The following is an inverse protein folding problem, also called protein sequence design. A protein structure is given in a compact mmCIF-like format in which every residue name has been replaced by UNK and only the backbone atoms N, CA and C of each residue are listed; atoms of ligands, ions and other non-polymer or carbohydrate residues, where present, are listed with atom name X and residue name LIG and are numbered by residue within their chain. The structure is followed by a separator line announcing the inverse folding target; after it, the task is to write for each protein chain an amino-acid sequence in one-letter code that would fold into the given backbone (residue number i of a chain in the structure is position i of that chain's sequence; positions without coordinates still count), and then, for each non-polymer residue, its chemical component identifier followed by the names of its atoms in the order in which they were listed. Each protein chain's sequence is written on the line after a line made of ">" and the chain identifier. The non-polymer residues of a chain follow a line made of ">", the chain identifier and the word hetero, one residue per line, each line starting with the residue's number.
data_IF_228220592577
#
_entry.id   IF_228220592577
#
_cell.length_a   1.000
_cell.length_b   1.000
_cell.length_c   1.000
_cell.angle_alpha   90.00
_cell.angle_beta   90.00
_cell.angle_gamma   90.00
#
_symmetry.space_group_name_H-M   'P 1'
#
loop_
_entity.id
_entity.type
_entity.pdbx_description
1 polymer ?
#
# COMPACT_ATOMS: atom_id res chain seq x y z
N UNK A 1 16.67 -9.69 -23.30
CA UNK A 1 15.82 -9.82 -23.76
C UNK A 1 14.67 -9.64 -22.71
N UNK A 2 13.69 -8.73 -23.20
CA UNK A 2 12.26 -7.96 -22.24
C UNK A 2 11.72 -9.30 -22.62
N UNK A 3 11.43 -10.50 -21.24
CA UNK A 3 10.66 -11.59 -21.32
C UNK A 3 8.99 -10.70 -21.47
N UNK A 4 8.36 -10.51 -22.64
CA UNK A 4 6.78 -10.18 -22.34
C UNK A 4 6.28 -11.31 -21.60
N UNK A 5 5.35 -10.36 -20.07
CA UNK A 5 4.47 -10.95 -19.13
C UNK A 5 3.44 -11.97 -20.06
N UNK A 6 3.95 -13.90 -20.04
CA UNK A 6 3.21 -14.51 -20.80
C UNK A 6 2.25 -14.93 -20.15
N UNK A 7 0.96 -14.29 -20.95
CA UNK A 7 -0.34 -14.33 -21.03
C UNK A 7 -0.56 -15.67 -21.63
N UNK A 8 -0.71 -16.63 -21.10
CA UNK A 8 -1.46 -18.08 -21.49
C UNK A 8 -3.27 -17.63 -21.72
N UNK A 9 -3.34 -18.09 -22.42
CA UNK A 9 -4.49 -17.62 -22.66
C UNK A 9 -5.54 -16.44 -23.35
N UNK A 10 -4.90 -15.10 -23.25
CA UNK A 10 -5.37 -14.03 -23.25
C UNK A 10 -6.21 -13.93 -21.09
N UNK A 11 -5.87 -14.86 -20.56
CA UNK A 11 -5.87 -14.00 -19.53
C UNK A 11 -5.02 -13.15 -18.23
N UNK A 12 -6.08 -11.96 -18.03
CA UNK A 12 -4.54 -11.39 -17.57
C UNK A 12 -4.42 -10.98 -15.64
N UNK A 13 -4.13 -11.40 -15.18
CA UNK A 13 -4.27 -11.63 -13.62
C UNK A 13 -3.62 -10.73 -12.97
N UNK A 14 -4.27 -9.82 -12.65
CA UNK A 14 -3.94 -8.47 -11.38
C UNK A 14 -3.81 -8.93 -9.97
N UNK A 15 -2.59 -9.24 -9.46
CA UNK A 15 -1.94 -8.97 -7.93
C UNK A 15 -2.23 -7.23 -7.49
N UNK A 16 -2.85 -7.54 -6.57
CA UNK A 16 -3.00 -6.72 -5.49
C UNK A 16 -3.85 -6.76 -4.16
N UNK A 17 -3.63 -5.81 -3.51
CA UNK A 17 -3.67 -5.90 -1.89
C UNK A 17 -5.04 -5.20 -1.86
N UNK A 18 -5.96 -6.24 -1.12
CA UNK A 18 -7.62 -6.04 -1.12
C UNK A 18 -7.83 -5.31 0.05
N UNK A 19 -6.98 -4.98 0.94
CA UNK A 19 -7.22 -3.57 1.50
C UNK A 19 -6.45 -2.29 1.39
N UNK A 20 -6.49 -2.25 0.41
CA UNK A 20 -6.12 -1.18 -0.13
C UNK A 20 -6.74 0.18 -0.74
N UNK A 21 -7.83 0.63 -0.26
CA UNK A 21 -8.91 1.39 -0.74
C UNK A 21 -8.31 3.43 -0.80
N UNK A 22 -8.56 3.69 -2.13
CA UNK A 22 -9.89 3.59 -3.14
C UNK A 22 -9.02 2.59 -4.08
N UNK A 23 -7.83 1.94 -3.97
CA UNK A 23 -7.13 1.65 -5.17
C UNK A 23 -7.53 0.19 -5.80
N UNK A 24 -8.09 -0.74 -4.93
CA UNK A 24 -7.62 -2.34 -4.26
C UNK A 24 -8.63 -2.37 -2.78
N UNK A 25 -9.98 -2.83 -3.39
CA UNK A 25 -10.53 -2.99 -1.91
C UNK A 25 -12.49 -4.32 -2.37
N UNK A 26 -12.66 -4.61 -1.03
CA UNK A 26 -13.72 -5.84 -1.49
C UNK A 26 -14.73 -4.35 -0.83
N UNK A 27 -15.71 -4.69 -1.42
CA UNK A 27 -17.31 -3.35 -1.66
C UNK A 27 -17.77 -4.29 -0.07
N UNK A 28 -18.99 -3.89 -0.11
CA UNK A 28 -20.06 -4.28 0.49
C UNK A 28 -20.45 -5.52 0.27
N UNK A 29 -20.75 -5.68 -1.01
CA UNK A 29 -21.67 -7.13 -1.65
C UNK A 29 -20.28 -7.93 -1.92
N UNK A 30 -18.88 -7.99 -1.30
CA UNK A 30 -17.89 -8.75 -1.14
C UNK A 30 -17.17 -8.91 -2.39
N UNK A 31 -17.52 -7.83 -3.67
CA UNK A 31 -16.82 -7.89 -5.15
C UNK A 31 -15.15 -6.64 -5.01
N UNK A 32 -14.32 -7.28 -5.45
CA UNK A 32 -13.46 -6.51 -5.58
C UNK A 32 -13.30 -5.31 -6.52
N UNK A 33 -13.47 -4.08 -6.22
CA UNK A 33 -13.28 -2.54 -6.61
C UNK A 33 -12.20 -2.30 -6.66
N UNK A 34 -12.19 -0.74 -7.05
CA UNK A 34 -11.03 0.07 -6.89
C UNK A 34 -10.40 0.97 -8.33
N UNK A 35 -9.81 2.06 -7.95
CA UNK A 35 -9.53 2.83 -8.92
C UNK A 35 -8.55 2.28 -9.71
N UNK A 36 -7.61 1.24 -9.60
CA UNK A 36 -6.63 0.38 -9.80
C UNK A 36 -7.31 -0.89 -11.12
N UNK A 37 -8.15 -1.47 -10.24
CA UNK A 37 -9.06 -2.22 -10.87
C UNK A 37 -9.78 -2.17 -12.00
N UNK A 38 -10.52 -0.47 -11.50
CA UNK A 38 -11.18 0.04 -13.23
C UNK A 38 -10.24 0.33 -14.29
N UNK A 39 -9.07 0.39 -13.90
CA UNK A 39 -8.19 0.86 -14.90
C UNK A 39 -7.44 -0.53 -15.64
N UNK A 40 -7.52 -1.86 -15.08
CA UNK A 40 -7.25 -2.99 -15.25
C UNK A 40 -8.05 -3.28 -15.97
N UNK A 41 -9.42 -3.26 -15.97
CA UNK A 41 -10.11 -3.71 -16.82
C UNK A 41 -10.61 -2.89 -18.04
N UNK A 42 -10.49 -1.52 -18.16
CA UNK A 42 -10.28 -0.68 -19.56
C UNK A 42 -9.13 -1.33 -20.13
N UNK A 43 -8.10 -1.89 -19.42
CA UNK A 43 -6.59 -2.31 -20.58
C UNK A 43 -7.51 -3.33 -21.04
N UNK A 44 -7.82 -4.71 -19.84
CA UNK A 44 -8.45 -5.47 -20.42
C UNK A 44 -9.45 -5.80 -21.75
N UNK A 45 -10.35 -4.46 -21.99
CA UNK A 45 -11.34 -4.37 -23.03
C UNK A 45 -10.73 -3.99 -23.91
N UNK A 46 -9.76 -2.99 -23.95
CA UNK A 46 -9.08 -2.75 -25.47
C UNK A 46 -7.96 -3.49 -25.78
N UNK A 47 -7.52 -4.81 -25.40
CA UNK A 47 -6.60 -5.53 -25.42
C UNK A 47 -7.53 -6.82 -25.84
N UNK A 48 -8.73 -7.08 -25.79
CA UNK A 48 -9.24 -8.28 -25.55
C UNK A 48 -9.26 -9.36 -25.01
N UNK A 49 -8.66 -9.15 -23.61
CA UNK A 49 -8.45 -9.94 -22.56
C UNK A 49 -9.14 -9.82 -20.99
N UNK A 50 -8.96 -10.99 -20.71
CA UNK A 50 -9.90 -11.58 -19.68
C UNK A 50 -9.44 -10.87 -18.03
N UNK A 51 -9.74 -10.41 -17.94
CA UNK A 51 -9.46 -9.80 -16.41
C UNK A 51 -9.27 -10.81 -14.73
N UNK A 52 -8.55 -10.92 -14.59
CA UNK A 52 -8.48 -12.23 -13.36
C UNK A 52 -7.95 -11.03 -11.95
N UNK A 53 -8.86 -10.66 -11.00
CA UNK A 53 -8.42 -9.80 -9.85
C UNK A 53 -8.31 -10.99 -8.66
N UNK A 54 -6.56 -10.99 -8.62
CA UNK A 54 -6.09 -11.96 -7.64
C UNK A 54 -5.84 -10.90 -6.23
N UNK A 55 -6.47 -11.34 -4.99
CA UNK A 55 -5.93 -10.45 -4.24
C UNK A 55 -4.90 -11.48 -3.91
N UNK A 56 -3.63 -10.72 -3.00
CA UNK A 56 -2.46 -11.12 -2.94
C UNK A 56 -1.78 -10.49 -1.34
N UNK A 57 -1.45 -10.86 -0.42
CA UNK A 57 -0.35 -10.65 0.76
C UNK A 57 0.88 -9.80 0.15
N UNK A 58 0.63 -8.41 0.54
CA UNK A 58 1.99 -7.57 -0.46
C UNK A 58 3.19 -7.87 0.11
N UNK A 59 3.62 -8.65 1.14
CA UNK A 59 4.70 -9.07 1.46
C UNK A 59 5.05 -10.09 -0.02
N UNK A 60 4.46 -11.19 -0.27
CA UNK A 60 4.59 -12.39 -1.59
C UNK A 60 4.05 -11.82 -2.49
N UNK A 61 4.17 -10.57 -2.58
CA UNK A 61 3.98 -9.77 -4.26
C UNK A 61 5.32 -10.08 -5.27
N UNK A 62 6.27 -10.09 -4.53
CA UNK A 62 8.04 -10.56 -5.78
C UNK A 62 7.26 -12.12 -6.17
N UNK A 63 7.02 -12.97 -4.91
CA UNK A 63 7.03 -14.57 -5.41
C UNK A 63 6.12 -14.68 -5.57
N UNK A 64 5.03 -14.14 -6.27
CA UNK A 64 3.88 -14.20 -7.28
C UNK A 64 3.88 -13.68 -8.42
N UNK A 65 4.74 -13.06 -8.62
CA UNK A 65 5.01 -12.38 -9.59
C UNK A 65 5.98 -13.22 -10.36
N UNK A 66 7.17 -13.71 -10.01
CA UNK A 66 8.12 -14.20 -10.24
C UNK A 66 7.66 -16.08 -10.66
N UNK A 67 6.66 -16.22 -9.63
CA UNK A 67 6.39 -17.82 -10.01
C UNK A 67 5.56 -17.64 -11.73
N UNK A 68 4.51 -16.60 -11.74
CA UNK A 68 3.87 -16.26 -12.84
C UNK A 68 2.24 -16.59 -12.28
N UNK A 69 2.14 -16.86 -11.25
CA UNK A 69 0.57 -16.57 -10.48
C UNK A 69 -0.09 -15.79 -10.68
N UNK A 70 0.59 -14.66 -11.12
CA UNK A 70 -0.04 -13.00 -11.23
C UNK A 70 0.53 -12.62 -12.87
N UNK A 71 0.19 -11.84 -13.42
CA UNK A 71 0.58 -11.25 -14.50
C UNK A 71 1.33 -9.81 -14.21
N UNK A 72 0.75 -9.40 -13.29
CA UNK A 72 1.31 -7.88 -13.06
C UNK A 72 0.61 -7.84 -11.19
N UNK A 73 1.61 -6.89 -10.80
CA UNK A 73 1.55 -6.35 -9.74
C UNK A 73 0.49 -4.91 -9.63
N UNK A 74 -0.75 -4.44 -10.00
CA UNK A 74 -1.36 -2.83 -9.83
C UNK A 74 -2.17 -2.83 -8.89
N UNK A 75 -1.26 -1.97 -7.71
CA UNK A 75 -2.14 -1.61 -6.89
C UNK A 75 -1.71 0.05 -5.71
N UNK A 76 -1.24 0.81 -7.06
CA UNK A 76 -0.88 1.89 -6.47
C UNK A 76 0.49 1.98 -5.90
N UNK A 77 1.39 1.37 -6.63
CA UNK A 77 1.89 0.89 -6.17
C UNK A 77 3.47 2.07 -6.19
N UNK A 78 3.94 2.14 -5.59
CA UNK A 78 5.13 3.56 -5.55
C UNK A 78 6.70 2.76 -5.87
N UNK A 79 7.06 3.95 -7.22
CA UNK A 79 7.86 3.81 -7.68
C UNK A 79 9.57 3.91 -7.44
N UNK A 80 9.15 5.00 -6.33
CA UNK A 80 10.66 5.47 -5.88
C UNK A 80 11.46 4.34 -5.13
N UNK A 81 12.36 4.67 -5.05
CA UNK A 81 13.35 3.15 -4.10
C UNK A 81 13.40 1.99 -5.28
N UNK A 82 12.83 1.94 -6.09
CA UNK A 82 12.36 0.04 -6.50
C UNK A 82 12.42 0.85 -7.95
N UNK A 83 12.95 1.46 -8.73
CA UNK A 83 13.07 1.67 -9.80
C UNK A 83 13.65 0.65 -11.18
N UNK A 84 14.59 -0.12 -10.19
CA UNK A 84 15.53 -1.03 -11.09
C UNK A 84 15.05 -2.37 -10.75
N UNK A 85 13.72 -2.60 -9.65
CA UNK A 85 13.43 -3.67 -9.44
C UNK A 85 12.66 -4.23 -10.08
N UNK A 86 11.73 -3.87 -11.06
CA UNK A 86 10.85 -3.97 -11.69
C UNK A 86 10.42 -3.48 -12.96
N UNK A 87 9.50 -3.77 -14.17
CA UNK A 87 9.22 -2.51 -15.54
C UNK A 87 8.11 -2.07 -15.12
N UNK A 88 8.02 -0.80 -15.12
CA UNK A 88 7.10 0.28 -14.33
C UNK A 88 6.26 0.52 -15.67
N UNK A 89 4.76 0.47 -15.47
CA UNK A 89 4.01 1.92 -16.38
C UNK A 89 4.63 3.17 -16.14
N UNK A 90 3.99 4.37 -16.84
CA UNK A 90 4.16 5.45 -16.51
C UNK A 90 3.04 5.65 -15.56
N UNK A 91 4.01 6.77 -14.36
CA UNK A 91 3.28 7.05 -13.26
C UNK A 91 1.91 7.87 -13.49
N UNK A 92 0.67 7.20 -12.70
CA UNK A 92 -0.27 8.19 -12.98
C UNK A 92 -1.35 8.72 -11.98
N UNK A 93 -0.58 8.47 -10.49
CA UNK A 93 -0.88 9.54 -9.58
C UNK A 93 0.56 9.69 -8.57
N UNK A 94 0.54 11.13 -8.19
CA UNK A 94 1.55 11.24 -7.23
C UNK A 94 0.76 11.00 -5.92
N UNK A 95 1.84 10.12 -5.13
CA UNK A 95 1.85 10.20 -3.82
C UNK A 95 2.78 10.53 -2.27
N UNK A 96 2.45 10.49 -1.68
CA UNK A 96 3.15 11.27 -0.44
C UNK A 96 2.90 9.76 0.62
N UNK A 97 4.18 9.41 1.68
CA UNK A 97 3.71 9.12 2.59
C UNK A 97 3.18 10.13 3.89
N UNK A 98 2.14 9.41 4.70
CA UNK A 98 1.60 10.54 5.63
C UNK A 98 1.33 9.91 7.10
N UNK A 99 1.15 10.34 7.88
CA UNK A 99 1.33 9.92 9.15
C UNK A 99 -0.41 10.30 9.85
N UNK A 100 -1.17 9.05 10.18
CA UNK A 100 -2.22 9.06 10.99
C UNK A 100 -2.41 8.94 12.26
N UNK A 101 -3.01 9.51 13.09
CA UNK A 101 -3.23 9.56 14.63
C UNK A 101 -4.71 9.57 15.21
N UNK A 102 -4.78 9.49 16.36
CA UNK A 102 -6.56 9.33 16.25
C UNK A 102 -6.70 11.15 17.27
N UNK A 103 -7.72 11.49 16.42
CA UNK A 103 -7.59 12.85 16.95
C UNK A 103 -7.26 13.58 18.43
N UNK A 104 -7.82 12.38 19.85
CA UNK A 104 -7.84 12.85 20.73
C UNK A 104 -6.08 12.39 21.07
N UNK A 105 -5.16 12.14 20.83
CA UNK A 105 -3.95 11.98 20.75
C UNK A 105 -2.85 12.57 21.36
N UNK A 106 -3.09 14.08 20.96
CA UNK A 106 -2.25 14.77 21.56
C UNK A 106 -1.07 15.05 20.01
N UNK A 107 -1.10 14.39 19.23
CA UNK A 107 -0.08 14.18 18.26
C UNK A 107 -0.42 15.67 17.38
N UNK A 108 0.24 16.18 17.06
CA UNK A 108 0.27 17.29 16.53
C UNK A 108 1.80 17.85 14.96
N UNK A 109 2.31 16.89 15.17
CA UNK A 109 3.88 17.19 14.57
C UNK A 109 4.26 15.79 14.26
N UNK A 110 5.37 15.81 13.27
CA UNK A 110 6.21 14.27 13.44
C UNK A 110 7.47 14.05 15.19
N UNK A 111 7.63 15.47 15.53
CA UNK A 111 8.38 14.99 16.79
C UNK A 111 7.85 14.90 18.22
N UNK A 112 6.38 14.60 17.91
CA UNK A 112 5.45 14.59 19.17
C UNK A 112 5.26 12.57 18.91
N UNK A 113 6.29 11.88 17.93
CA UNK A 113 6.21 10.22 17.65
C UNK A 113 7.34 9.83 18.61
N UNK A 114 7.58 10.81 19.37
CA UNK A 114 9.22 10.10 20.52
C UNK A 114 8.16 9.32 21.42
N UNK A 115 9.21 8.40 21.46
CA UNK A 115 8.30 7.47 22.44
C UNK A 115 6.97 6.74 22.29
N UNK A 116 6.38 6.97 20.59
CA UNK A 116 5.47 6.07 20.18
C UNK A 116 5.71 5.06 19.71
N UNK A 117 4.28 4.08 19.91
CA UNK A 117 4.33 2.93 18.69
C UNK A 117 3.82 2.71 17.49
N UNK A 118 4.52 3.06 16.83
CA UNK A 118 4.54 3.74 15.05
C UNK A 118 4.20 2.22 14.23
N UNK A 119 3.12 2.45 13.40
CA UNK A 119 2.96 1.02 12.78
C UNK A 119 2.99 1.31 11.29
N UNK A 120 3.45 0.05 10.62
CA UNK A 120 4.09 0.54 8.94
C UNK A 120 3.17 -0.97 8.25
N UNK A 121 2.49 -0.68 7.14
CA UNK A 121 2.57 -2.57 6.58
C UNK A 121 4.21 -2.60 5.82
N UNK A 122 4.20 -4.43 5.97
CA UNK A 122 4.90 -4.78 5.83
C UNK A 122 5.66 -4.63 4.45
N UNK A 123 6.97 -4.28 3.74
CA UNK A 123 7.51 -4.02 2.79
C UNK A 123 6.88 -2.62 1.65
N UNK A 124 6.15 -1.79 2.50
CA UNK A 124 6.06 -0.54 2.46
C UNK A 124 6.60 0.19 1.92
N UNK A 125 6.03 1.54 1.16
CA UNK A 125 7.18 2.63 1.38
C UNK A 125 7.36 3.62 2.45
N UNK A 126 6.45 3.27 3.19
CA UNK A 126 6.20 3.88 4.78
C UNK A 126 7.28 3.18 5.36
N UNK A 127 7.68 2.10 4.98
CA UNK A 127 8.50 1.26 6.21
C UNK A 127 10.10 1.63 5.48
N UNK A 128 10.42 1.50 4.41
CA UNK A 128 11.57 2.03 3.17
C UNK A 128 12.02 3.52 3.66
N UNK A 129 10.97 4.45 3.54
CA UNK A 129 11.44 5.90 4.27
C UNK A 129 11.77 5.34 5.60
N UNK A 130 11.60 4.68 6.71
CA UNK A 130 12.33 4.80 7.76
C UNK A 130 13.62 3.80 7.91
N UNK A 131 13.50 2.72 6.95
CA UNK A 131 14.36 1.60 7.35
C UNK A 131 15.17 1.61 6.25
N UNK A 132 14.92 1.87 4.93
CA UNK A 132 15.54 2.14 3.64
C UNK A 132 17.05 2.08 3.40
N UNK A 133 17.38 1.87 2.61
CA UNK A 133 19.13 2.16 2.20
C UNK A 133 19.53 3.74 1.89
N UNK A 134 18.18 3.84 1.30
CA UNK A 134 18.16 5.18 0.77
C UNK A 134 17.14 6.46 1.85
N UNK A 135 16.81 5.71 2.89
CA UNK A 135 15.88 6.33 3.61
C UNK A 135 17.03 7.90 4.33
N UNK A 136 16.20 9.24 4.15
CA UNK A 136 16.32 10.28 4.81
C UNK A 136 16.95 10.00 6.50
N UNK A 137 18.15 11.19 6.20
CA UNK A 137 18.59 11.13 7.51
C UNK A 137 17.43 11.40 8.73
N UNK A 138 16.71 12.58 8.21
CA UNK A 138 15.87 12.93 9.17
C UNK A 138 14.53 11.97 9.53
N UNK A 139 14.24 11.18 8.57
CA UNK A 139 13.39 9.91 8.59
C UNK A 139 14.33 8.70 9.44
N UNK A 140 15.12 8.90 9.23
CA UNK A 140 16.25 7.65 10.11
C UNK A 140 16.07 7.99 11.78
N UNK A 141 16.75 9.39 11.52
CA UNK A 141 16.61 9.78 13.05
C UNK A 141 14.93 9.93 13.88
N UNK A 142 13.94 10.64 13.47
CA UNK A 142 12.76 9.94 13.65
C UNK A 142 12.49 8.85 13.97
N UNK A 143 12.70 7.98 13.11
CA UNK A 143 12.25 6.36 13.44
C UNK A 143 12.98 5.95 15.06
N UNK A 144 14.25 6.57 15.30
CA UNK A 144 14.89 6.13 16.01
C UNK A 144 14.42 6.74 17.33
N UNK A 145 13.70 7.71 17.67
CA UNK A 145 12.82 8.37 18.58
C UNK A 145 11.54 7.20 19.01
N UNK A 146 11.23 6.28 18.15
CA UNK A 146 10.21 5.59 18.32
C UNK A 146 10.22 4.50 19.54
N UNK A 147 9.32 4.54 20.26
CA UNK A 147 9.04 3.07 21.41
C UNK A 147 9.45 2.33 20.13
N UNK A 148 8.73 1.78 19.37
CA UNK A 148 8.78 1.13 18.29
C UNK A 148 8.39 1.49 16.91
N UNK A 149 8.95 0.41 15.81
CA UNK A 149 8.00 0.55 14.94
C UNK A 149 8.09 -1.08 14.52
N UNK A 150 6.15 -0.77 14.30
CA UNK A 150 5.95 -2.39 14.16
C UNK A 150 5.79 -2.20 12.53
N UNK A 151 5.19 -3.80 12.13
CA UNK A 151 4.67 -3.98 11.27
C UNK A 151 3.44 -5.10 10.97
N UNK A 152 2.70 -4.21 10.07
CA UNK A 152 1.40 -5.08 9.93
C UNK A 152 1.03 -5.98 8.68
N UNK A 153 0.46 -6.79 8.07
CA UNK A 153 0.12 -7.10 7.05
C UNK A 153 -0.64 -6.13 5.66
N UNK A 154 -1.29 -5.48 6.44
CA UNK A 154 -2.58 -4.66 5.87
C UNK A 154 -2.74 -3.78 7.03
N UNK A 155 -3.26 -2.18 5.94
CA UNK A 155 -3.38 -1.24 6.48
C UNK A 155 -4.97 -0.94 7.36
N UNK A 156 -6.01 -2.11 7.18
CA UNK A 156 -7.19 -2.89 8.12
C UNK A 156 -6.97 -3.23 9.55
N UNK A 157 -6.20 -4.10 9.33
CA UNK A 157 -5.52 -4.13 10.58
C UNK A 157 -4.52 -3.20 11.75
N UNK A 158 -3.60 -2.70 10.42
CA UNK A 158 -3.15 -1.13 11.19
C UNK A 158 -4.19 -0.09 11.74
N UNK A 159 -5.27 -0.20 11.41
CA UNK A 159 -6.48 0.70 11.84
C UNK A 159 -7.37 0.31 13.21
N UNK A 160 -7.17 -1.36 12.66
CA UNK A 160 -7.56 -1.84 14.05
C UNK A 160 -6.71 -1.50 15.45
N UNK A 161 -5.56 -1.78 15.51
CA UNK A 161 -4.41 -1.37 16.05
C UNK A 161 -4.46 0.04 16.57
N UNK A 162 -4.85 0.62 15.82
CA UNK A 162 -4.92 2.20 16.24
C UNK A 162 -5.98 2.69 17.16
N UNK A 163 -6.94 1.98 16.64
CA UNK A 163 -8.73 1.70 17.48
C UNK A 163 -8.45 1.61 18.74
N UNK A 164 -7.85 0.47 18.34
CA UNK A 164 -7.87 -0.81 19.95
C UNK A 164 -7.15 0.37 20.97
N UNK A 165 -6.02 1.50 20.61
CA UNK A 165 -4.49 1.83 21.20
C UNK A 165 -3.51 1.21 21.50
N UNK A 166 -3.32 0.11 20.67
CA UNK A 166 -1.98 -0.72 20.92
C UNK A 166 -1.15 0.00 20.11
N UNK A 167 -1.57 1.31 19.14
CA UNK A 167 -0.73 1.51 18.70
C UNK A 167 -0.77 3.05 18.33
N UNK A 168 -0.24 3.93 18.57
CA UNK A 168 -0.23 5.63 18.44
C UNK A 168 -0.37 6.22 17.15
N UNK A 169 0.26 5.62 16.14
CA UNK A 169 0.37 6.11 14.53
C UNK A 169 0.44 5.13 13.72
N UNK A 170 -0.27 5.55 12.76
CA UNK A 170 0.04 4.64 11.03
C UNK A 170 1.15 5.56 10.44
N UNK A 171 1.72 5.11 10.18
CA UNK A 171 2.39 5.68 8.45
C UNK A 171 2.18 4.86 6.99
N UNK A 172 1.13 6.04 6.13
CA UNK A 172 0.85 4.95 5.10
C UNK A 172 0.41 5.93 4.07
N UNK A 173 -0.31 5.98 2.79
CA UNK A 173 0.09 6.49 1.50
C UNK A 173 -1.39 7.28 1.96
N UNK A 174 -0.67 8.22 1.46
CA UNK A 174 -1.93 9.45 1.60
C UNK A 174 -3.20 9.45 1.19
N UNK A 175 -3.33 8.57 -0.21
CA UNK A 175 -4.88 7.98 -0.97
C UNK A 175 -5.19 7.05 0.18
N UNK A 176 -4.75 6.01 0.54
CA UNK A 176 -5.67 5.27 1.35
C UNK A 176 -5.87 5.94 2.83
N UNK A 177 -5.03 6.98 3.29
CA UNK A 177 -5.46 7.45 4.39
C UNK A 177 -6.71 8.45 4.43
N UNK A 178 -6.65 9.21 3.31
CA UNK A 178 -7.91 10.09 2.41
C UNK A 178 -9.02 9.41 2.86
N UNK A 179 -9.09 8.34 2.00
CA UNK A 179 -10.47 7.66 2.13
C UNK A 179 -10.55 6.92 3.74
N UNK A 180 -9.66 6.30 4.55
CA UNK A 180 -9.78 5.56 5.88
C UNK A 180 -10.63 6.93 6.54
N UNK A 181 -10.04 8.19 6.59
CA UNK A 181 -10.29 9.68 7.20
C UNK A 181 -11.94 9.58 7.04
N UNK A 182 -12.22 9.56 5.71
CA UNK A 182 -14.03 9.43 5.59
C UNK A 182 -14.67 8.88 5.61
N UNK A 183 -14.02 7.44 5.81
CA UNK A 183 -15.11 6.10 5.73
C UNK A 183 -15.32 6.37 7.33
N UNK A 184 -14.15 6.19 8.28
CA UNK A 184 -14.05 5.93 9.65
C UNK A 184 -14.84 7.21 10.17
N UNK A 185 -14.54 8.20 9.82
CA UNK A 185 -14.95 9.48 10.52
C UNK A 185 -14.40 10.53 11.65
N UNK A 186 -14.63 11.34 12.30
CA UNK A 186 -14.00 12.30 12.82
C UNK A 186 -13.14 11.77 13.92
N UNK A 187 -12.57 10.70 14.04
CA UNK A 187 -12.03 9.61 14.93
C UNK A 187 -10.43 9.99 15.21
N UNK A 188 -9.85 10.71 13.95
CA UNK A 188 -8.69 10.85 13.49
C UNK A 188 -8.14 12.09 12.71
#
# INVERSE_FOLDING_TARGET
>A
KKEKAQMSDGTFTVGFDAEFPPYGYKDESGEYVGFDLDLAQEVCNRNGWTLVKQPIDWDSKDMELNSGTISCIWNGFTMDGREDEYTWSSAYVDNSQVVVVRADSGITKLSDLAGKVVVVQADSSALAAFTGEDAEEANRALAASFQSLQQVSDYNSAFMNLESGSVDAVCMDIGVAKYELEARGSKY
#
